data_IF_719125253232
#
_entry.id   IF_719125253232
#
_cell.length_a   1.000
_cell.length_b   1.000
_cell.length_c   1.000
_cell.angle_alpha   90.00
_cell.angle_beta   90.00
_cell.angle_gamma   90.00
#
_symmetry.space_group_name_H-M   'P 1'
#
loop_
_entity.id
_entity.type
_entity.pdbx_description
1 polymer ?
#
# COMPACT_ATOMS: atom_id res chain seq x y z
N UNK A 1 38.53 13.32 7.96
CA UNK A 1 38.28 12.52 6.92
C UNK A 1 37.12 11.97 6.42
N UNK A 2 36.18 12.75 5.77
CA UNK A 2 34.86 12.44 5.72
C UNK A 2 34.57 11.19 4.70
N UNK A 3 33.69 10.12 5.08
CA UNK A 3 34.02 8.96 3.92
C UNK A 3 33.73 9.77 2.66
N UNK A 4 34.63 8.44 1.15
CA UNK A 4 34.42 9.15 0.27
C UNK A 4 32.68 8.33 -0.50
N UNK A 5 31.79 9.98 -0.98
CA UNK A 5 30.90 9.81 -1.42
C UNK A 5 30.91 8.92 -2.44
N UNK A 6 30.71 7.33 -2.22
CA UNK A 6 30.27 6.07 -2.62
C UNK A 6 29.13 5.99 -3.48
N UNK A 7 29.10 5.98 -4.99
CA UNK A 7 28.23 6.84 -6.16
C UNK A 7 26.30 5.99 -5.46
N UNK A 8 26.01 6.75 -4.91
CA UNK A 8 24.37 6.15 -4.57
C UNK A 8 23.75 5.20 -6.25
N UNK A 9 24.33 6.05 -7.18
CA UNK A 9 24.05 5.32 -8.43
C UNK A 9 24.30 4.17 -9.04
N UNK A 10 25.30 3.98 -8.36
CA UNK A 10 26.54 2.61 -8.46
C UNK A 10 26.15 1.46 -7.56
N UNK A 11 25.78 1.61 -6.54
CA UNK A 11 24.48 0.86 -5.39
C UNK A 11 23.20 0.15 -6.45
N UNK A 12 22.37 1.09 -6.83
CA UNK A 12 21.53 1.21 -7.41
C UNK A 12 21.81 0.16 -8.65
N UNK A 13 22.54 1.00 -9.68
CA UNK A 13 23.34 -0.14 -10.70
C UNK A 13 23.29 -1.59 -10.24
N UNK A 14 23.97 -2.07 -9.76
CA UNK A 14 24.24 -3.13 -9.30
C UNK A 14 22.81 -4.05 -8.42
N UNK A 15 21.93 -3.30 -8.10
CA UNK A 15 21.27 -4.07 -7.46
C UNK A 15 20.28 -4.02 -8.57
N UNK A 16 20.03 -3.17 -9.75
CA UNK A 16 19.13 -3.26 -11.05
C UNK A 16 19.92 -4.33 -11.89
N UNK A 17 21.15 -5.02 -11.89
CA UNK A 17 21.65 -5.65 -12.70
C UNK A 17 21.12 -7.28 -13.11
N UNK A 18 20.04 -7.24 -14.02
CA UNK A 18 19.34 -8.12 -14.49
C UNK A 18 17.85 -7.69 -14.10
N UNK A 19 17.59 -6.99 -13.70
CA UNK A 19 16.27 -6.47 -12.99
C UNK A 19 15.67 -5.32 -14.52
N UNK A 20 14.80 -5.53 -15.32
CA UNK A 20 14.32 -4.83 -16.25
C UNK A 20 13.82 -3.77 -15.78
N UNK A 21 14.38 -2.82 -15.06
CA UNK A 21 13.77 -1.46 -14.39
C UNK A 21 12.53 -0.78 -15.18
N UNK A 22 11.61 -1.03 -14.54
CA UNK A 22 10.39 -0.18 -15.35
C UNK A 22 10.14 0.70 -14.62
N UNK A 23 10.43 1.19 -15.80
CA UNK A 23 10.44 2.74 -15.49
C UNK A 23 8.59 3.72 -15.73
N UNK A 24 8.50 3.86 -14.44
CA UNK A 24 7.06 4.24 -14.04
C UNK A 24 7.14 5.73 -14.55
N UNK A 25 6.40 5.78 -15.53
CA UNK A 25 6.18 7.12 -16.34
C UNK A 25 5.07 7.87 -15.19
N UNK A 26 4.36 7.35 -14.17
CA UNK A 26 3.98 8.22 -13.39
C UNK A 26 5.27 8.69 -12.19
N UNK A 27 4.94 9.95 -11.76
CA UNK A 27 5.68 10.33 -10.57
C UNK A 27 4.79 11.16 -9.50
N UNK A 28 3.83 11.20 -9.78
CA UNK A 28 3.04 11.64 -8.26
C UNK A 28 1.36 11.32 -8.56
N UNK A 29 0.81 11.17 -7.55
CA UNK A 29 -0.60 10.89 -7.69
C UNK A 29 -1.40 11.48 -6.48
N UNK A 30 -2.03 12.43 -6.48
CA UNK A 30 -2.17 13.59 -5.17
C UNK A 30 -3.56 13.64 -4.87
N UNK A 31 -4.33 13.60 -4.60
CA UNK A 31 -5.84 14.18 -3.84
C UNK A 31 -5.47 14.86 -3.08
N UNK A 32 -6.55 16.04 -3.33
CA UNK A 32 -6.49 17.58 -1.58
C UNK A 32 -4.78 17.93 -1.74
N UNK A 33 -3.80 17.54 -2.58
CA UNK A 33 -2.43 17.83 -2.03
C UNK A 33 -1.82 16.84 -1.50
N UNK A 34 -2.77 15.88 -0.85
CA UNK A 34 -1.93 14.37 -0.38
C UNK A 34 -1.47 13.45 -0.99
N UNK A 35 -0.27 13.05 -0.84
CA UNK A 35 0.11 12.25 -1.91
C UNK A 35 -0.40 10.72 -2.18
N UNK A 36 -1.01 10.27 -2.99
CA UNK A 36 -2.14 8.82 -3.01
C UNK A 36 -0.56 7.50 -2.85
N UNK A 37 0.52 7.85 -3.48
CA UNK A 37 1.76 7.00 -3.49
C UNK A 37 2.47 6.26 -2.58
N UNK A 38 2.54 5.20 -2.40
CA UNK A 38 2.86 4.10 -3.06
C UNK A 38 2.00 3.45 -3.37
N UNK A 39 1.64 2.81 -4.15
CA UNK A 39 0.36 1.68 -4.26
C UNK A 39 -0.31 1.15 -3.14
N UNK A 40 -1.85 1.19 -3.11
CA UNK A 40 -2.36 0.13 -2.08
C UNK A 40 -3.78 1.17 -1.49
N UNK A 41 -3.85 1.00 0.07
CA UNK A 41 -4.72 1.50 0.97
C UNK A 41 -3.93 2.91 1.53
N UNK A 42 -4.97 4.16 1.32
CA UNK A 42 -4.05 5.16 1.72
C UNK A 42 -5.22 5.73 2.54
N UNK A 43 -5.17 6.84 3.58
CA UNK A 43 -6.05 7.40 4.36
C UNK A 43 -6.01 8.81 3.95
N UNK A 44 -6.91 9.63 3.75
CA UNK A 44 -6.97 10.66 3.08
C UNK A 44 -8.37 11.64 4.07
N UNK A 45 -8.04 12.93 4.66
CA UNK A 45 -9.12 12.87 5.16
C UNK A 45 -9.82 14.30 4.45
N UNK A 46 -11.34 13.48 4.28
CA UNK A 46 -11.86 14.49 2.85
C UNK A 46 -13.40 14.58 3.56
N UNK A 47 -13.85 15.83 3.74
CA UNK A 47 -15.59 16.02 3.67
C UNK A 47 -16.51 15.06 2.52
N UNK A 48 -17.26 14.47 2.90
CA UNK A 48 -18.51 14.01 1.71
C UNK A 48 -18.83 14.64 0.45
N UNK A 49 -19.10 16.13 1.34
CA UNK A 49 -19.76 17.50 0.85
C UNK A 49 -18.40 17.91 0.43
N UNK A 50 -17.87 18.91 -0.98
CA UNK A 50 -17.00 19.20 -0.94
C UNK A 50 -16.56 18.76 -2.64
N UNK A 51 -14.95 19.56 -3.48
CA UNK A 51 -15.33 19.51 -4.49
C UNK A 51 -13.32 19.10 -4.40
N UNK A 52 -12.80 18.11 -4.80
CA UNK A 52 -11.22 18.11 -3.92
C UNK A 52 -10.54 17.60 -5.61
N UNK A 53 -9.76 18.50 -5.73
CA UNK A 53 -8.62 18.14 -6.66
C UNK A 53 -8.06 16.75 -6.79
N UNK A 54 -7.86 15.85 -8.13
CA UNK A 54 -6.89 15.25 -8.33
C UNK A 54 -6.09 15.09 -9.45
N UNK A 55 -4.65 15.10 -9.27
CA UNK A 55 -3.49 15.25 -9.70
C UNK A 55 -2.75 14.44 -10.78
N UNK A 56 -2.45 13.67 -11.61
CA UNK A 56 -1.65 13.02 -11.84
C UNK A 56 -0.54 13.93 -12.56
N UNK A 57 0.96 13.47 -12.25
CA UNK A 57 1.83 13.51 -12.24
C UNK A 57 2.34 12.96 -13.23
N UNK A 58 3.05 12.41 -14.85
CA UNK A 58 3.82 11.75 -15.32
C UNK A 58 5.00 12.75 -15.70
N UNK A 59 6.20 11.70 -15.48
CA UNK A 59 7.77 12.41 -16.64
C UNK A 59 7.49 12.74 -18.04
N UNK A 60 6.69 11.98 -18.60
CA UNK A 60 6.32 12.88 -19.78
C UNK A 60 4.89 12.86 -19.79
N UNK A 61 4.67 14.98 -19.73
CA UNK A 61 3.01 15.90 -19.05
C UNK A 61 2.25 15.76 -20.55
N UNK A 62 3.16 15.45 -21.79
CA UNK A 62 2.11 15.09 -23.03
C UNK A 62 1.60 13.74 -22.96
N UNK A 63 1.90 12.66 -22.31
CA UNK A 63 1.38 11.34 -22.18
C UNK A 63 -0.29 11.54 -21.69
N UNK A 64 -0.83 10.72 -22.36
CA UNK A 64 -2.66 10.13 -21.83
C UNK A 64 -2.80 8.95 -20.73
N UNK A 65 -3.17 9.33 -19.82
CA UNK A 65 -3.89 8.22 -18.84
C UNK A 65 -5.05 8.33 -19.57
N UNK A 66 -5.24 6.83 -18.54
CA UNK A 66 -6.99 6.43 -18.60
C UNK A 66 -7.41 6.21 -16.88
N UNK A 67 -8.16 6.86 -16.90
CA UNK A 67 -8.84 7.42 -14.99
C UNK A 67 -10.12 6.82 -14.88
N UNK A 68 -10.67 5.60 -13.90
CA UNK A 68 -11.57 5.09 -13.49
C UNK A 68 -11.87 5.44 -12.02
N UNK A 69 -12.70 5.83 -11.61
CA UNK A 69 -13.05 6.22 -10.38
C UNK A 69 -14.64 5.51 -9.95
N UNK A 70 -14.30 4.32 -8.90
CA UNK A 70 -15.58 4.02 -7.81
C UNK A 70 -15.46 4.51 -6.58
N UNK A 71 -16.38 5.17 -5.71
CA UNK A 71 -17.26 5.89 -4.63
C UNK A 71 -17.24 6.90 -4.34
N UNK A 72 -16.74 8.11 -6.00
CA UNK A 72 -16.95 9.31 -6.15
C UNK A 72 -17.41 9.79 -7.59
N UNK A 73 -17.38 11.06 -7.76
CA UNK A 73 -18.43 11.75 -9.11
C UNK A 73 -17.16 12.25 -9.26
N UNK A 74 -16.76 11.75 -10.71
CA UNK A 74 -15.49 12.42 -11.49
C UNK A 74 -15.75 13.46 -12.49
N UNK A 75 -14.94 14.69 -11.74
CA UNK A 75 -15.91 16.21 -12.37
C UNK A 75 -14.74 16.87 -13.76
N UNK A 76 -15.06 16.84 -15.17
CA UNK A 76 -14.04 17.44 -15.98
C UNK A 76 -14.59 18.12 -16.49
N UNK A 77 -13.86 19.68 -15.95
CA UNK A 77 -14.43 21.06 -15.89
C UNK A 77 -15.97 21.34 -15.23
N UNK A 78 -16.07 20.82 -14.40
CA UNK A 78 -17.49 21.18 -13.65
C UNK A 78 -18.21 19.93 -13.77
N UNK A 79 -18.34 19.04 -14.94
CA UNK A 79 -19.52 18.00 -15.16
C UNK A 79 -18.86 16.84 -14.76
N UNK A 80 -20.06 15.83 -14.19
CA UNK A 80 -19.68 14.60 -14.69
C UNK A 80 -19.44 14.06 -15.61
N UNK A 81 -18.20 13.24 -15.51
CA UNK A 81 -18.09 11.89 -16.28
C UNK A 81 -17.71 10.60 -15.56
N UNK A 82 -18.00 9.19 -16.55
CA UNK A 82 -17.87 8.21 -15.89
C UNK A 82 -16.23 7.20 -15.87
N UNK A 83 -15.46 8.07 -17.21
CA UNK A 83 -14.25 7.72 -16.97
C UNK A 83 -13.59 9.39 -17.55
N UNK A 84 -12.28 9.09 -17.59
CA UNK A 84 -11.13 10.20 -18.06
C UNK A 84 -9.87 9.44 -18.48
N UNK A 85 -9.93 9.83 -20.03
CA UNK A 85 -9.05 9.60 -20.89
C UNK A 85 -8.49 10.77 -21.68
N UNK A 86 -6.91 11.25 -21.62
CA UNK A 86 -6.91 12.52 -21.77
C UNK A 86 -5.34 12.80 -21.37
N UNK A 87 -4.71 13.99 -21.48
CA UNK A 87 -3.34 14.19 -20.57
C UNK A 87 -3.14 14.50 -19.20
N UNK A 88 -1.73 13.82 -18.53
CA UNK A 88 -2.09 13.91 -17.37
C UNK A 88 -2.25 14.53 -16.70
N UNK A 89 -1.55 15.97 -16.92
CA UNK A 89 -1.49 17.34 -16.62
C UNK A 89 -3.06 17.85 -16.24
N UNK A 90 -3.74 17.52 -16.41
CA UNK A 90 -5.35 17.99 -16.55
C UNK A 90 -5.83 17.87 -14.92
N UNK A 91 -6.48 19.68 -14.51
CA UNK A 91 -6.85 19.16 -13.06
C UNK A 91 -8.10 18.31 -13.04
N UNK A 92 -8.23 17.50 -12.32
CA UNK A 92 -9.71 16.71 -12.45
C UNK A 92 -10.10 16.68 -11.04
N UNK A 93 -11.40 16.85 -10.53
CA UNK A 93 -11.80 16.94 -9.50
C UNK A 93 -12.90 16.07 -9.14
N UNK A 94 -12.88 15.51 -7.99
CA UNK A 94 -14.00 14.66 -7.61
C UNK A 94 -15.20 15.59 -6.27
N UNK A 95 -16.15 15.19 -6.35
CA UNK A 95 -17.04 15.35 -5.70
C UNK A 95 -18.15 13.67 -5.25
N UNK A 96 -18.74 14.39 -4.16
CA UNK A 96 -20.21 13.60 -3.61
C UNK A 96 -19.07 12.31 -3.31
N UNK A 97 -17.81 12.64 -2.65
CA UNK A 97 -16.66 11.52 -2.09
C UNK A 97 -17.45 10.25 -0.79
N UNK A 98 -17.50 9.30 -1.65
CA UNK A 98 -18.04 8.16 -0.21
C UNK A 98 -16.74 7.54 0.53
N UNK A 99 -17.12 6.97 1.81
CA UNK A 99 -15.70 6.55 3.04
C UNK A 99 -14.91 6.12 2.06
N UNK A 100 -14.82 5.57 1.37
CA UNK A 100 -13.78 4.48 0.28
C UNK A 100 -14.02 5.16 -1.14
N UNK A 101 -13.57 5.25 -1.78
CA UNK A 101 -12.79 5.50 -2.85
C UNK A 101 -12.21 4.50 -3.83
N UNK A 102 -12.15 3.95 -4.84
CA UNK A 102 -11.12 3.25 -5.60
C UNK A 102 -10.90 4.27 -7.13
N UNK A 103 -9.45 4.24 -7.28
CA UNK A 103 -8.64 5.07 -8.18
C UNK A 103 -8.52 3.74 -9.13
N UNK A 104 -8.90 3.81 -10.03
CA UNK A 104 -8.32 2.80 -10.84
C UNK A 104 -7.09 3.85 -12.29
N UNK A 105 -6.17 3.69 -12.20
CA UNK A 105 -5.31 4.78 -13.17
C UNK A 105 -4.81 3.38 -14.16
N UNK A 106 -4.69 3.92 -15.80
CA UNK A 106 -4.30 2.98 -16.67
C UNK A 106 -2.72 4.17 -17.11
N UNK A 107 -1.32 4.03 -16.85
CA UNK A 107 -0.35 4.93 -17.46
C UNK A 107 0.04 4.36 -18.48
N UNK A 108 0.48 4.91 -19.94
CA UNK A 108 1.04 4.84 -20.97
C UNK A 108 2.29 4.14 -20.78
N UNK A 109 2.96 3.21 -21.47
CA UNK A 109 4.24 3.17 -21.34
C UNK A 109 4.60 1.62 -22.70
N UNK A 110 5.89 1.54 -22.38
CA UNK A 110 6.14 0.12 -23.23
C UNK A 110 5.81 -1.37 -22.57
N UNK A 111 5.02 -1.41 -21.11
CA UNK A 111 4.14 -1.91 -20.48
C UNK A 111 3.24 -1.31 -19.96
N UNK A 112 2.10 -0.85 -20.49
CA UNK A 112 1.15 -0.37 -19.79
C UNK A 112 0.72 -1.24 -18.49
N UNK A 113 0.88 0.18 -17.55
CA UNK A 113 0.23 -0.41 -16.36
C UNK A 113 -0.96 0.11 -15.50
N UNK A 114 -1.53 -0.64 -15.32
CA UNK A 114 -3.41 -0.73 -14.75
C UNK A 114 -3.20 -0.99 -13.57
N UNK A 115 -3.24 0.04 -12.90
CA UNK A 115 -3.19 -0.34 -10.87
C UNK A 115 -4.81 0.64 -10.30
N UNK A 116 -4.79 -0.03 -8.87
CA UNK A 116 -5.95 0.71 -8.71
C UNK A 116 -5.26 1.27 -7.21
N UNK A 117 -5.34 2.42 -6.54
CA UNK A 117 -5.48 2.58 -5.20
C UNK A 117 -6.85 2.53 -4.55
N UNK A 118 -7.06 1.97 -3.22
CA UNK A 118 -7.94 2.68 -2.54
C UNK A 118 -7.56 3.62 -1.32
N UNK A 119 -8.90 4.98 -1.84
CA UNK A 119 -8.61 5.93 -0.66
C UNK A 119 -10.03 5.74 0.66
N UNK A 120 -9.63 5.67 1.95
CA UNK A 120 -10.25 5.86 3.12
C UNK A 120 -10.32 7.28 3.09
N UNK A 121 -11.69 7.85 2.96
CA UNK A 121 -11.72 9.83 3.35
C UNK A 121 -12.15 10.07 4.39
N UNK A 122 -13.16 9.15 4.92
CA UNK A 122 -13.57 9.41 6.57
C UNK A 122 -13.29 8.22 7.42
N UNK A 123 -11.80 8.22 7.94
CA UNK A 123 -10.97 7.18 8.64
C UNK A 123 -11.51 6.63 9.68
N UNK A 124 -13.25 6.35 9.71
CA UNK A 124 -13.90 5.97 11.01
C UNK A 124 -13.28 4.64 11.06
N UNK A 125 -13.39 4.11 12.86
CA UNK A 125 -13.13 3.01 12.79
C UNK A 125 -13.82 1.76 12.73
N UNK A 126 -14.76 2.06 12.21
CA UNK A 126 -16.41 1.66 11.92
C UNK A 126 -16.47 1.34 10.21
N UNK A 127 -15.66 1.82 9.53
CA UNK A 127 -15.45 1.17 8.18
C UNK A 127 -15.06 0.18 8.10
N UNK A 128 -16.03 -0.90 6.92
CA UNK A 128 -15.99 -1.94 6.79
C UNK A 128 -14.48 -2.83 6.89
N UNK A 129 -13.90 -3.47 7.80
CA UNK A 129 -12.72 -3.90 7.94
C UNK A 129 -12.53 -4.48 6.65
N UNK A 130 -11.51 -4.25 5.82
CA UNK A 130 -10.94 -4.78 4.06
C UNK A 130 -11.50 -6.28 4.52
N UNK A 131 -11.92 -6.80 3.66
CA UNK A 131 -11.93 -8.34 3.19
C UNK A 131 -10.90 -9.03 4.44
N UNK A 132 -11.27 -10.21 5.62
CA UNK A 132 -10.32 -10.84 5.55
C UNK A 132 -9.17 -11.17 4.96
N UNK A 133 -7.92 -11.21 4.79
CA UNK A 133 -7.27 -12.10 4.37
C UNK A 133 -7.83 -13.70 4.23
N UNK A 134 -7.33 -14.44 3.19
CA UNK A 134 -7.49 -15.67 3.26
C UNK A 134 -6.78 -16.05 4.13
N UNK A 135 -6.76 -17.54 4.70
CA UNK A 135 -6.20 -17.98 6.17
C UNK A 135 -5.08 -19.20 5.20
N UNK A 136 -3.92 -18.97 5.28
CA UNK A 136 -3.18 -20.10 5.43
C UNK A 136 -2.21 -20.39 7.03
N UNK A 137 -1.87 -21.63 7.04
CA UNK A 137 -0.97 -21.96 7.88
C UNK A 137 0.50 -21.81 7.11
N UNK A 138 1.40 -21.90 8.15
CA UNK A 138 2.65 -21.61 7.97
C UNK A 138 3.55 -22.35 9.13
N UNK A 139 4.59 -23.19 8.53
CA UNK A 139 5.15 -24.01 9.27
C UNK A 139 6.60 -23.67 9.31
N UNK A 140 6.85 -22.74 10.17
CA UNK A 140 8.13 -22.88 10.64
C UNK A 140 9.22 -23.64 10.29
N UNK A 141 10.25 -23.87 9.57
CA UNK A 141 11.14 -25.20 9.42
C UNK A 141 12.04 -25.16 10.45
N UNK A 142 12.66 -24.01 11.17
CA UNK A 142 12.89 -24.29 12.41
C UNK A 142 12.62 -24.46 13.70
N UNK A 143 12.11 -23.57 13.81
CA UNK A 143 11.02 -23.83 15.41
C UNK A 143 9.80 -25.01 15.20
N UNK A 144 9.55 -25.44 14.29
CA UNK A 144 8.48 -26.22 13.90
C UNK A 144 7.03 -25.72 14.31
N UNK A 145 7.22 -24.61 14.91
CA UNK A 145 5.78 -23.52 15.20
C UNK A 145 4.95 -23.48 13.67
N UNK A 146 3.44 -23.47 14.08
CA UNK A 146 2.46 -22.87 12.95
C UNK A 146 1.94 -21.90 13.36
N UNK A 147 2.00 -20.90 12.56
CA UNK A 147 1.60 -19.48 12.62
C UNK A 147 0.42 -19.43 11.58
N UNK A 148 -0.64 -18.81 12.00
CA UNK A 148 -1.48 -18.43 11.13
C UNK A 148 -1.69 -17.28 10.35
N UNK A 149 -1.34 -17.20 9.33
CA UNK A 149 -1.22 -15.80 8.42
C UNK A 149 -1.80 -15.51 7.03
N UNK A 150 -1.84 -13.88 6.65
CA UNK A 150 -2.43 -13.98 6.09
C UNK A 150 -2.31 -14.66 4.35
N UNK A 151 -3.18 -15.24 3.65
CA UNK A 151 -2.76 -16.21 2.42
C UNK A 151 -1.98 -15.17 1.52
N UNK A 152 -0.95 -15.75 0.60
CA UNK A 152 -0.19 -14.26 -0.26
C UNK A 152 0.17 -13.52 0.05
N UNK A 153 0.85 -13.07 1.29
CA UNK A 153 1.09 -11.84 1.84
C UNK A 153 1.99 -11.51 2.92
N UNK A 154 2.89 -11.25 2.36
CA UNK A 154 4.05 -10.56 3.02
C UNK A 154 3.78 -8.78 3.63
N UNK A 155 4.85 -8.94 5.01
CA UNK A 155 5.53 -7.52 5.76
C UNK A 155 6.71 -7.43 4.96
N UNK A 156 7.12 -6.23 4.20
CA UNK A 156 8.43 -5.83 4.24
C UNK A 156 9.16 -4.29 5.05
N UNK A 157 10.01 -4.38 5.61
CA UNK A 157 10.15 -3.24 6.04
C UNK A 157 11.66 -2.08 4.70
N UNK A 158 11.31 -1.26 4.53
CA UNK A 158 12.25 -0.51 3.84
C UNK A 158 13.52 0.50 4.87
N UNK A 159 14.52 0.24 4.07
CA UNK A 159 15.69 1.31 4.78
C UNK A 159 14.83 2.57 5.02
N UNK A 160 14.85 3.33 6.48
CA UNK A 160 14.36 4.87 6.24
C UNK A 160 14.98 5.53 5.77
N UNK A 161 13.82 6.45 4.40
CA UNK A 161 13.87 7.43 3.41
C UNK A 161 14.76 6.29 2.06
N UNK A 162 14.48 5.23 2.23
CA UNK A 162 14.10 4.87 0.81
C UNK A 162 12.94 5.04 -0.19
N UNK A 163 13.43 5.46 -1.05
CA UNK A 163 12.55 6.35 -2.34
C UNK A 163 11.27 5.53 -2.42
N UNK A 164 10.06 6.17 -2.53
CA UNK A 164 9.07 4.78 -2.32
C UNK A 164 9.02 3.88 -4.14
N UNK A 165 9.61 4.65 -5.25
CA UNK A 165 9.71 4.32 -6.47
C UNK A 165 10.67 2.81 -6.34
N UNK A 166 11.95 2.65 -5.20
CA UNK A 166 12.77 1.91 -5.61
C UNK A 166 12.30 1.18 -4.55
N UNK A 167 11.04 1.16 -3.90
CA UNK A 167 10.11 -0.08 -3.15
C UNK A 167 9.30 -0.81 -4.21
N UNK A 168 8.62 -0.15 -5.20
CA UNK A 168 7.88 -0.65 -5.95
C UNK A 168 8.39 -0.82 -7.27
N UNK A 169 9.68 -1.03 -7.26
CA UNK A 169 10.53 -1.26 -8.62
C UNK A 169 11.27 -2.90 -7.59
N UNK A 170 11.86 -2.73 -6.50
CA UNK A 170 11.97 -4.02 -6.42
C UNK A 170 10.66 -5.16 -6.09
N UNK A 171 9.46 -4.93 -5.10
CA UNK A 171 8.43 -5.15 -5.35
C UNK A 171 7.54 -5.65 -6.60
N UNK A 172 7.75 -4.73 -7.56
CA UNK A 172 7.09 -4.92 -9.12
C UNK A 172 7.85 -6.17 -9.63
N UNK A 173 9.23 -6.12 -8.98
CA UNK A 173 10.42 -6.91 -10.22
C UNK A 173 10.07 -8.59 -9.46
N UNK A 174 9.65 -8.50 -8.85
CA UNK A 174 9.24 -10.27 -8.02
C UNK A 174 8.01 -10.32 -7.91
N UNK A 175 7.13 -9.65 -9.32
CA UNK A 175 5.59 -9.95 -9.60
C UNK A 175 4.82 -9.75 -8.34
N UNK A 176 5.15 -8.94 -6.97
CA UNK A 176 4.28 -9.07 -6.56
C UNK A 176 3.71 -7.70 -6.18
N UNK A 177 2.45 -7.15 -5.09
CA UNK A 177 1.65 -6.08 -5.39
C UNK A 177 1.67 -5.52 -4.24
N UNK A 178 1.95 -4.09 -4.07
CA UNK A 178 1.80 -3.49 -3.02
C UNK A 178 0.54 -3.32 -2.44
N UNK A 179 -0.33 -3.86 -1.32
CA UNK A 179 -1.52 -3.80 -0.77
C UNK A 179 -1.62 -2.46 0.03
N UNK A 180 -0.88 -2.35 1.04
CA UNK A 180 -0.74 -0.92 2.06
C UNK A 180 1.03 -1.07 2.25
N UNK A 181 1.10 0.39 2.27
CA UNK A 181 2.24 1.11 2.91
C UNK A 181 1.61 1.73 4.27
N UNK A 182 2.88 1.69 5.49
CA UNK A 182 2.66 2.32 6.45
C UNK A 182 3.94 3.25 6.76
N UNK A 183 3.65 4.84 6.29
CA UNK A 183 4.66 5.42 6.02
C UNK A 183 5.75 5.75 7.16
N UNK A 184 4.70 6.05 8.02
CA UNK A 184 5.03 6.31 9.91
C UNK A 184 6.46 5.19 10.48
N UNK A 185 6.61 3.99 9.34
CA UNK A 185 7.09 2.54 10.18
C UNK A 185 7.91 2.25 8.96
N UNK A 186 7.68 3.08 7.75
CA UNK A 186 8.54 2.51 6.60
C UNK A 186 8.40 1.26 6.12
N UNK A 187 7.23 0.54 6.31
CA UNK A 187 6.94 -0.85 5.71
C UNK A 187 5.66 -0.96 5.41
N UNK A 188 5.45 -2.29 4.73
CA UNK A 188 4.29 -2.21 3.15
C UNK A 188 4.41 -3.62 3.82
N UNK A 189 2.78 -4.09 3.38
CA UNK A 189 2.27 -4.65 3.20
C UNK A 189 2.11 -5.46 1.60
N UNK A 190 2.32 -6.39 1.47
CA UNK A 190 2.42 -6.79 0.08
C UNK A 190 1.88 -8.07 -0.42
N UNK A 191 1.52 -8.49 -1.87
CA UNK A 191 1.01 -9.71 -1.69
C UNK A 191 2.03 -10.56 -3.18
N UNK A 192 1.90 -11.94 -2.77
CA UNK A 192 3.10 -12.51 -3.61
C UNK A 192 2.23 -13.38 -4.17
N UNK A 193 2.68 -13.99 -5.89
CA UNK A 193 2.29 -14.13 -6.38
C UNK A 193 1.57 -15.92 -6.12
N UNK A 194 0.40 -16.40 -6.28
CA UNK A 194 0.07 -17.61 -6.07
C UNK A 194 1.05 -18.99 -6.13
N UNK A 195 0.79 -19.80 -4.90
CA UNK A 195 1.65 -20.83 -5.38
C UNK A 195 3.53 -20.86 -5.22
N UNK A 196 3.98 -19.98 -4.44
CA UNK A 196 5.06 -19.40 -4.46
C UNK A 196 5.26 -20.14 -3.20
N UNK A 197 6.60 -20.04 -2.53
CA UNK A 197 7.18 -20.06 -1.30
C UNK A 197 7.75 -18.91 -0.70
N UNK A 198 6.73 -18.79 0.86
CA UNK A 198 7.26 -17.14 1.29
C UNK A 198 8.62 -17.35 1.83
N UNK A 199 9.48 -18.43 2.29
CA UNK A 199 10.26 -17.99 2.76
C UNK A 199 11.55 -17.95 1.59
N UNK A 200 11.05 -18.02 0.62
CA UNK A 200 11.95 -17.79 -0.51
C UNK A 200 11.63 -16.29 -1.08
N UNK A 201 10.43 -15.71 -0.86
CA UNK A 201 10.19 -14.37 -0.90
C UNK A 201 11.00 -13.68 -0.34
N UNK A 202 10.50 -14.34 1.29
CA UNK A 202 11.55 -13.25 2.31
C UNK A 202 12.80 -13.35 2.12
N UNK A 203 13.64 -14.19 1.42
CA UNK A 203 15.05 -14.03 1.29
C UNK A 203 15.52 -13.08 0.11
N UNK A 204 14.67 -13.55 -0.97
CA UNK A 204 14.56 -12.25 -1.72
C UNK A 204 14.51 -10.85 -1.28
N UNK A 205 13.57 -10.45 -0.55
CA UNK A 205 13.91 -9.15 -0.46
C UNK A 205 14.55 -8.86 0.84
N UNK A 206 15.09 -10.03 1.70
CA UNK A 206 16.35 -9.32 2.52
C UNK A 206 17.30 -9.74 1.69
N UNK A 207 17.38 -9.89 0.67
CA UNK A 207 18.49 -9.83 -0.15
C UNK A 207 18.95 -8.53 -0.59
N UNK A 208 18.23 -7.55 -1.23
CA UNK A 208 18.09 -6.04 -1.55
C UNK A 208 18.01 -4.99 -0.45
N UNK A 209 19.15 -4.52 -1.07
CA UNK A 209 19.76 -3.23 -0.27
C UNK A 209 18.71 -2.27 0.52
N UNK A 210 17.75 -1.97 -0.51
CA UNK A 210 16.57 -1.23 0.12
C UNK A 210 16.04 -2.28 1.34
N UNK A 211 15.98 -3.12 1.80
CA UNK A 211 14.65 -3.60 2.78
C UNK A 211 15.69 -4.10 3.77
N UNK A 212 14.87 -3.73 5.30
CA UNK A 212 15.76 -4.21 5.85
C UNK A 212 15.14 -5.48 7.35
N UNK A 213 13.88 -5.98 6.67
CA UNK A 213 13.35 -7.07 6.98
C UNK A 213 12.28 -7.51 6.32
N UNK A 214 11.95 -9.04 6.18
CA UNK A 214 10.57 -9.00 5.41
C UNK A 214 10.18 -10.22 6.31
N UNK A 215 9.16 -10.45 6.39
CA UNK A 215 8.18 -11.07 7.32
C UNK A 215 7.08 -11.82 7.06
N UNK A 216 6.53 -12.95 7.60
CA UNK A 216 5.04 -13.19 7.50
C UNK A 216 3.98 -12.16 7.41
N UNK A 217 3.12 -11.86 7.03
CA UNK A 217 1.78 -11.24 7.79
C UNK A 217 0.93 -11.96 8.64
N UNK A 218 1.49 -12.38 9.84
CA UNK A 218 1.16 -13.01 10.88
C UNK A 218 -0.27 -12.69 11.67
N UNK A 219 -1.35 -13.40 11.39
CA UNK A 219 -2.78 -13.22 12.26
C UNK A 219 -2.46 -13.28 13.37
N UNK A 220 -2.87 -11.70 14.26
CA UNK A 220 -2.88 -11.72 15.91
C UNK A 220 -4.27 -11.44 16.01
N UNK A 221 -4.81 -12.19 17.12
CA UNK A 221 -6.67 -12.14 17.85
C UNK A 221 -6.24 -11.19 19.09
N UNK A 222 -6.73 -10.18 19.27
CA UNK A 222 -7.11 -9.63 20.27
C UNK A 222 -7.59 -10.91 21.59
N UNK A 223 -6.76 -10.37 22.24
CA UNK A 223 -7.11 -11.43 23.60
C UNK A 223 -7.81 -10.68 24.28
N UNK A 224 -9.53 -11.57 24.03
CA UNK A 224 -10.50 -11.16 24.73
C UNK A 224 -10.46 -11.67 25.97
N UNK A 225 -9.51 -11.67 26.79
CA UNK A 225 -9.32 -11.97 28.39
C UNK A 225 -8.13 -11.06 28.10
N UNK A 226 -7.80 -10.07 29.27
CA UNK A 226 -6.83 -9.26 30.09
C UNK A 226 -5.64 -10.31 30.58
N UNK A 227 -4.78 -10.54 30.04
CA UNK A 227 -3.51 -11.19 31.08
C UNK A 227 -3.63 -10.60 31.93
N UNK A 228 -4.06 -9.95 33.18
CA UNK A 228 -4.19 -10.21 34.25
C UNK A 228 -4.75 -11.06 35.21
N UNK A 229 -3.57 -11.70 36.07
CA UNK A 229 -3.88 -12.69 36.80
C UNK A 229 -4.92 -12.34 37.98
N UNK A 230 -5.52 -11.42 38.45
CA UNK A 230 -6.23 -10.61 39.16
C UNK A 230 -7.81 -10.25 38.71
N UNK A 231 -7.80 -10.20 37.52
CA UNK A 231 -9.11 -10.29 36.89
C UNK A 231 -10.15 -10.59 37.28
N UNK A 232 -10.40 -12.02 37.86
CA UNK A 232 -10.94 -12.82 38.86
C UNK A 232 -11.28 -11.90 40.38
N UNK A 233 -10.75 -10.77 40.56
CA UNK A 233 -10.44 -10.20 42.42
C UNK A 233 -11.39 -9.28 42.08
N UNK A 234 -11.21 -8.55 40.37
CA UNK A 234 -11.90 -6.97 40.48
C UNK A 234 -13.80 -7.14 40.72
N UNK A 235 -13.75 -7.40 41.99
CA UNK A 235 -15.35 -7.09 42.19
C UNK A 235 -15.75 -5.71 41.83
N UNK A 236 -15.32 -4.85 41.59
CA UNK A 236 -15.92 -3.58 40.76
C UNK A 236 -17.08 -3.61 39.46
N UNK A 237 -16.04 -4.88 38.33
CA UNK A 237 -16.84 -4.98 37.18
C UNK A 237 -18.26 -6.49 37.51
N UNK A 238 -18.09 -6.74 38.22
CA UNK A 238 -19.29 -7.70 38.39
C UNK A 238 -20.26 -7.10 39.41
N UNK A 239 -20.34 -6.12 39.85
CA UNK A 239 -21.55 -5.27 40.82
C UNK A 239 -22.44 -4.76 39.34
N UNK A 240 -22.23 -5.10 38.09
CA UNK A 240 -23.23 -3.92 36.99
C UNK A 240 -23.88 -4.93 36.61
N UNK A 241 -23.77 -6.35 37.03
CA UNK A 241 -25.59 -7.19 36.89
C UNK A 241 -26.40 -7.53 38.66
N UNK A 242 -26.46 -6.26 39.03
CA UNK A 242 -27.33 -5.65 39.92
C UNK A 242 -28.21 -4.29 40.35
N UNK A 243 -28.55 -3.92 38.89
CA UNK A 243 -29.86 -3.37 38.66
C UNK A 243 -30.46 -3.21 37.36
#
# INVERSE_FOLDING_TARGET
MTPPAQNHNAAVESALQGVEIQNTTLMELKLNGVNLLPWGIRDVMLASEGTWALEVVLENPSDEIGLEIDGAVLLLDGKPVESYSGPANSVLHLSSVEPVIEIGLDVPGEKSQSRTITVRTTPDVNLPIPPLPGIAHYADSDTGLTHEIAEGELLIGAFAGTPVEVIETVVGALGCEILRAIPEIDAYRIRIPAGVSYDRYMELFESSDAIVYAELNALLYPALVPNDTYQGNQYALGLVKLY
#
